data_IF_429481202727
#
_entry.id   IF_429481202727
#
_cell.length_a   1.000
_cell.length_b   1.000
_cell.length_c   1.000
_cell.angle_alpha   90.00
_cell.angle_beta   90.00
_cell.angle_gamma   90.00
#
_symmetry.space_group_name_H-M   'P 1'
#
loop_
_entity.id
_entity.type
_entity.pdbx_description
1 polymer ?
#
# COMPACT_ATOMS: atom_id res chain seq x y z
N UNK A 1 -4.55 -12.07 11.33
CA UNK A 1 -4.51 -10.41 11.04
C UNK A 1 -4.02 -9.38 11.64
N UNK A 2 -2.91 -8.81 10.88
CA UNK A 2 -2.32 -7.36 11.56
C UNK A 2 -2.16 -6.70 11.44
N UNK A 3 -3.02 -5.39 12.05
CA UNK A 3 -3.74 -4.56 11.90
C UNK A 3 -2.63 -3.35 11.80
N UNK A 4 -1.37 -3.62 12.43
CA UNK A 4 -0.73 -2.25 12.64
C UNK A 4 0.99 -3.02 11.68
N UNK A 5 1.78 -2.22 11.61
CA UNK A 5 2.80 -2.04 10.95
C UNK A 5 3.99 -0.58 10.69
N UNK A 6 5.27 -0.91 10.57
CA UNK A 6 6.05 0.28 10.38
C UNK A 6 7.15 0.37 9.36
N UNK A 7 7.18 1.20 8.52
CA UNK A 7 8.25 1.81 7.25
C UNK A 7 8.91 2.96 8.10
N UNK A 8 10.04 2.50 8.40
CA UNK A 8 11.18 3.70 9.29
C UNK A 8 12.40 2.99 8.48
N UNK A 9 12.30 2.51 7.65
CA UNK A 9 13.84 1.79 7.04
C UNK A 9 13.69 1.37 5.62
N UNK A 10 14.75 1.80 5.06
CA UNK A 10 14.34 1.58 3.66
C UNK A 10 15.95 1.26 2.59
N UNK A 11 16.08 0.51 2.15
CA UNK A 11 17.65 0.60 1.19
C UNK A 11 17.72 1.38 -0.08
N UNK A 12 18.88 1.61 -0.20
CA UNK A 12 19.11 2.40 -1.26
C UNK A 12 18.21 1.72 -2.81
N UNK A 13 18.78 0.63 -2.82
CA UNK A 13 17.86 0.18 -4.28
C UNK A 13 16.27 0.08 -4.32
N UNK A 14 15.65 0.10 -3.08
CA UNK A 14 14.39 0.42 -2.55
C UNK A 14 13.30 2.13 -3.03
N UNK A 15 14.65 2.83 -2.46
CA UNK A 15 14.71 4.19 -3.11
C UNK A 15 14.29 4.71 -4.27
N UNK A 16 15.65 3.95 -4.65
CA UNK A 16 15.95 4.14 -6.31
C UNK A 16 14.95 3.93 -7.14
N UNK A 17 13.89 2.84 -6.77
CA UNK A 17 12.31 2.48 -7.73
C UNK A 17 11.58 3.71 -8.01
N UNK A 18 11.10 3.82 -9.92
CA UNK A 18 10.31 4.25 -10.17
C UNK A 18 9.08 5.08 -8.76
N UNK A 19 8.84 5.78 -8.99
CA UNK A 19 7.68 6.43 -7.68
C UNK A 19 7.98 6.37 -6.44
N UNK A 20 9.37 6.46 -5.89
CA UNK A 20 9.45 6.35 -4.72
C UNK A 20 9.40 7.67 -4.43
N UNK A 21 8.48 8.29 -3.17
CA UNK A 21 8.18 9.94 -2.78
C UNK A 21 9.54 10.59 -2.10
N UNK A 22 9.87 11.77 -3.02
CA UNK A 22 10.84 12.30 -2.08
C UNK A 22 10.63 13.11 -1.05
N UNK A 23 9.48 12.91 -0.12
CA UNK A 23 8.78 13.48 0.48
C UNK A 23 8.72 12.08 1.79
N UNK A 24 9.32 11.12 1.64
CA UNK A 24 8.93 9.64 2.43
C UNK A 24 9.71 9.60 3.67
N UNK A 25 8.62 9.80 4.66
CA UNK A 25 9.02 10.09 6.30
C UNK A 25 9.50 8.59 6.86
N UNK A 26 10.30 8.35 7.39
CA UNK A 26 9.95 7.14 8.67
C UNK A 26 8.49 6.97 9.56
N UNK A 27 8.08 6.04 9.49
CA UNK A 27 6.84 6.13 10.09
C UNK A 27 6.52 4.78 10.87
N UNK A 28 6.70 4.85 12.54
CA UNK A 28 6.66 3.96 13.57
C UNK A 28 5.37 3.05 13.56
N UNK A 29 4.52 3.67 13.52
CA UNK A 29 2.86 2.79 13.23
C UNK A 29 1.96 3.35 12.20
N UNK A 30 1.69 2.30 11.30
CA UNK A 30 0.64 2.65 10.56
C UNK A 30 -0.57 1.91 10.62
N UNK A 31 -1.17 1.92 10.76
CA UNK A 31 -2.76 1.54 10.80
C UNK A 31 -3.51 1.57 10.06
N UNK A 32 -4.96 1.00 9.92
CA UNK A 32 -5.75 0.59 8.58
C UNK A 32 -6.24 1.81 8.13
N UNK A 33 -6.59 2.77 7.22
CA UNK A 33 -6.98 4.07 6.59
C UNK A 33 -6.09 4.65 6.53
N UNK A 34 -4.60 4.55 7.02
CA UNK A 34 -3.57 5.39 6.60
C UNK A 34 -3.07 5.36 4.79
N UNK A 35 -2.39 6.16 4.34
CA UNK A 35 -1.57 6.30 3.28
C UNK A 35 -0.17 5.60 3.51
N UNK A 36 -0.24 3.90 2.43
CA UNK A 36 1.19 3.26 2.56
C UNK A 36 1.67 3.20 1.29
N UNK A 37 3.06 2.67 1.58
CA UNK A 37 4.07 2.68 0.15
C UNK A 37 3.77 1.18 -0.40
N UNK A 38 3.29 0.90 -1.54
CA UNK A 38 3.02 -0.30 -1.89
C UNK A 38 3.63 -0.51 -3.18
N UNK A 39 3.94 -1.55 -3.71
CA UNK A 39 4.84 -2.50 -5.07
C UNK A 39 4.10 -2.91 -5.71
N UNK A 40 3.77 -1.83 -7.55
CA UNK A 40 2.91 -2.57 -8.22
C UNK A 40 3.37 -2.57 -9.37
N UNK A 41 2.73 -3.57 -10.17
CA UNK A 41 3.25 -3.39 -11.76
C UNK A 41 2.97 -2.22 -12.62
N UNK A 42 3.69 -1.69 -12.99
CA UNK A 42 3.73 -0.26 -13.77
C UNK A 42 2.56 -0.18 -14.86
N UNK A 43 2.30 0.50 -15.25
CA UNK A 43 1.12 0.49 -16.15
C UNK A 43 1.12 0.21 -17.14
N UNK A 44 2.40 0.78 -18.04
CA UNK A 44 2.63 1.05 -19.36
C UNK A 44 3.96 0.37 -19.41
N UNK A 45 4.54 0.09 -19.13
CA UNK A 45 5.87 -0.68 -19.08
C UNK A 45 6.19 -2.22 -18.17
N UNK A 46 6.63 -3.49 -18.63
CA UNK A 46 6.54 -4.13 -17.62
C UNK A 46 7.48 -4.23 -17.10
N UNK A 47 7.62 -3.87 -15.79
CA UNK A 47 8.21 -2.71 -15.01
C UNK A 47 7.87 -2.90 -13.40
N UNK A 48 8.22 -2.75 -12.58
CA UNK A 48 7.57 -2.21 -11.32
C UNK A 48 7.95 -0.77 -10.51
N UNK A 49 6.82 -0.35 -10.25
CA UNK A 49 6.67 1.26 -9.36
C UNK A 49 6.07 1.20 -8.01
N UNK A 50 6.61 1.98 -7.07
CA UNK A 50 5.98 2.37 -6.24
C UNK A 50 4.92 3.69 -6.27
N UNK A 51 3.87 3.62 -5.40
CA UNK A 51 2.64 4.43 -5.37
C UNK A 51 2.30 4.22 -3.98
N UNK A 52 1.53 5.67 -3.64
CA UNK A 52 0.79 5.44 -2.31
C UNK A 52 -0.31 4.93 -2.50
N UNK A 53 -0.77 4.29 -1.75
CA UNK A 53 -2.34 3.81 -1.53
C UNK A 53 -3.02 3.66 -0.18
N UNK A 54 -4.14 3.89 -0.48
CA UNK A 54 -4.77 3.84 1.10
C UNK A 54 -4.50 2.64 1.45
N UNK A 55 -4.55 2.04 2.67
CA UNK A 55 -4.81 0.89 3.31
C UNK A 55 -6.82 0.59 3.56
N UNK A 56 -6.55 0.07 3.03
CA UNK A 56 -8.15 -0.20 2.96
C UNK A 56 -8.76 -0.79 1.30
N UNK A 57 -9.55 -1.59 0.80
CA UNK A 57 -9.47 -1.72 -0.32
C UNK A 57 -11.10 -1.33 -1.03
N UNK A 58 -10.80 0.01 -1.90
CA UNK A 58 -11.98 0.71 -2.13
C UNK A 58 -12.59 -0.07 -3.52
N UNK A 59 -13.33 -0.52 -3.40
CA UNK A 59 -13.98 -0.93 -4.73
C UNK A 59 -14.69 0.36 -5.44
N UNK A 60 -14.64 0.17 -6.46
CA UNK A 60 -15.21 1.63 -7.55
C UNK A 60 -17.07 2.30 -7.25
N UNK A 61 -17.45 0.86 -6.74
CA UNK A 61 -18.83 1.19 -6.25
C UNK A 61 -18.99 1.25 -4.63
N UNK A 62 -17.55 1.59 -3.83
CA UNK A 62 -17.96 1.84 -2.28
C UNK A 62 -17.66 3.22 -1.94
N UNK A 63 -18.78 4.21 -1.57
CA UNK A 63 -18.91 5.26 -1.34
C UNK A 63 -18.57 6.40 0.29
N UNK A 64 -18.22 4.99 1.18
CA UNK A 64 -18.48 4.70 2.58
C UNK A 64 -16.79 4.38 2.93
N UNK A 65 -15.86 5.22 2.81
CA UNK A 65 -14.44 5.02 3.52
C UNK A 65 -14.23 4.10 4.78
N UNK A 66 -15.36 4.29 5.53
CA UNK A 66 -15.33 4.08 6.97
C UNK A 66 -15.07 2.42 6.29
N UNK A 67 -15.65 1.62 5.66
CA UNK A 67 -16.06 0.40 5.38
C UNK A 67 -14.81 -0.24 4.76
N UNK A 68 -14.00 0.51 4.53
CA UNK A 68 -13.11 -0.48 3.58
C UNK A 68 -12.88 -1.18 4.28
N UNK A 69 -12.06 -2.58 4.07
CA UNK A 69 -11.54 -3.89 3.95
C UNK A 69 -9.93 -3.70 4.69
N UNK A 70 -9.21 -3.82 5.54
CA UNK A 70 -7.98 -3.92 5.44
C UNK A 70 -7.35 -5.36 5.25
N UNK A 71 -7.87 -6.16 5.23
CA UNK A 71 -7.52 -7.79 5.29
C UNK A 71 -8.66 -8.31 4.04
N UNK A 72 -7.56 -8.97 3.06
CA UNK A 72 -8.17 -10.20 2.78
C UNK A 72 -7.66 -11.72 3.26
N UNK A 73 -8.65 -12.56 3.19
CA UNK A 73 -8.38 -14.25 3.35
C UNK A 73 -7.69 -15.02 2.42
N UNK A 74 -6.70 -15.32 2.33
CA UNK A 74 -6.26 -16.41 1.39
C UNK A 74 -7.40 -17.21 0.80
N UNK A 75 -7.81 -18.20 1.61
CA UNK A 75 -8.82 -19.00 1.43
C UNK A 75 -10.03 -18.53 0.58
N UNK A 76 -10.16 -17.17 0.80
CA UNK A 76 -12.19 -16.97 -0.16
C UNK A 76 -11.46 -16.08 -0.52
N UNK A 77 -10.16 -15.39 -0.99
CA UNK A 77 -9.97 -14.10 -1.62
C UNK A 77 -10.05 -14.45 -3.45
N UNK A 78 -10.24 -15.85 -3.87
CA UNK A 78 -10.58 -16.10 -5.58
C UNK A 78 -12.34 -16.35 -5.42
N UNK A 79 -13.19 -16.94 -4.11
CA UNK A 79 -14.19 -17.00 -4.57
C UNK A 79 -15.55 -15.60 -4.55
#
# INVERSE_FOLDING_TARGET
MCGRFALFRWTPAFAALPGFPADQQAQWNISPADWVLIMRAAENEGGIELARARWGLTPAWLTDLSKTPAHARAETVAE
#
